data_IF_406629689485
#
_entry.id   IF_406629689485
#
_cell.length_a   1.000
_cell.length_b   1.000
_cell.length_c   1.000
_cell.angle_alpha   90.00
_cell.angle_beta   90.00
_cell.angle_gamma   90.00
#
_symmetry.space_group_name_H-M   'P 1'
#
loop_
_entity.id
_entity.type
_entity.pdbx_description
1 polymer ?
#
# COMPACT_ATOMS: atom_id res chain seq x y z
N UNK A 1 4.27 7.27 -6.62
CA UNK A 1 4.87 7.28 -4.94
C UNK A 1 4.41 8.82 -4.89
N UNK A 2 3.55 9.96 -5.03
CA UNK A 2 3.52 11.31 -4.65
C UNK A 2 2.59 11.77 -3.98
N UNK A 3 1.15 11.08 -3.59
CA UNK A 3 0.24 11.08 -2.60
C UNK A 3 1.07 11.33 -0.73
N UNK A 4 1.28 10.74 -0.53
CA UNK A 4 1.96 10.67 0.49
C UNK A 4 3.05 11.97 0.93
N UNK A 5 3.94 11.92 -0.76
CA UNK A 5 4.85 13.54 -0.68
C UNK A 5 3.84 14.71 -0.79
N UNK A 6 2.80 14.36 -0.99
CA UNK A 6 1.94 15.53 -1.67
C UNK A 6 1.65 15.81 -0.28
N UNK A 7 0.98 14.86 0.41
CA UNK A 7 0.14 15.08 2.02
C UNK A 7 1.17 15.84 3.35
N UNK A 8 3.02 15.17 2.73
CA UNK A 8 3.78 15.21 3.98
C UNK A 8 3.67 17.25 3.86
N UNK A 9 4.25 17.63 2.78
CA UNK A 9 4.08 18.90 1.68
C UNK A 9 2.85 19.96 2.28
N UNK A 10 2.21 19.29 2.30
CA UNK A 10 0.76 19.86 3.00
C UNK A 10 0.55 19.90 4.23
N UNK A 11 1.43 19.27 4.78
CA UNK A 11 1.26 19.44 6.39
C UNK A 11 0.08 18.85 6.72
N UNK A 12 -0.79 17.85 6.47
CA UNK A 12 -1.29 17.36 6.67
C UNK A 12 -0.67 15.91 7.64
N UNK A 13 -2.20 15.50 8.28
CA UNK A 13 -1.94 13.97 8.67
C UNK A 13 -1.75 13.15 7.73
N UNK A 14 -0.12 12.36 7.52
CA UNK A 14 0.16 10.92 7.16
C UNK A 14 -1.00 9.78 6.93
N UNK A 15 -2.04 9.78 5.77
CA UNK A 15 -2.82 8.43 5.59
C UNK A 15 -2.40 7.10 5.19
N UNK A 16 -2.67 6.15 5.59
CA UNK A 16 -2.60 5.18 4.69
C UNK A 16 -3.22 4.55 3.70
N UNK A 17 -4.41 5.71 3.42
CA UNK A 17 -5.68 5.66 2.47
C UNK A 17 -4.90 6.31 0.99
N UNK A 18 -4.96 5.49 0.26
CA UNK A 18 -4.46 5.81 -1.31
C UNK A 18 -5.90 5.55 -2.20
N UNK A 19 -6.35 6.08 -2.99
CA UNK A 19 -7.06 6.35 -4.20
C UNK A 19 -6.71 5.96 -5.01
N UNK A 20 -7.41 4.57 -5.20
CA UNK A 20 -6.62 3.95 -6.34
C UNK A 20 -6.78 4.31 -7.76
N UNK A 21 -7.67 5.11 -7.81
CA UNK A 21 -8.28 5.94 -8.85
C UNK A 21 -7.25 7.01 -9.52
N UNK A 22 -6.90 7.93 -8.80
CA UNK A 22 -5.68 8.84 -8.62
C UNK A 22 -4.17 8.68 -9.05
N UNK A 23 -3.96 7.44 -8.75
CA UNK A 23 -2.72 6.59 -9.15
C UNK A 23 -2.64 6.58 -10.99
N UNK A 24 -1.11 6.67 -11.13
CA UNK A 24 -0.54 6.31 -12.65
C UNK A 24 -0.83 5.20 -12.97
N UNK A 25 -0.60 4.35 -13.73
CA UNK A 25 -0.37 3.03 -13.74
C UNK A 25 0.70 2.42 -13.71
N UNK A 26 1.78 3.11 -13.56
CA UNK A 26 2.93 2.37 -12.33
C UNK A 26 3.03 2.06 -10.81
N UNK A 27 2.55 3.37 -10.41
CA UNK A 27 1.74 3.03 -9.06
C UNK A 27 0.79 2.33 -8.57
N UNK A 28 0.18 2.18 -9.65
CA UNK A 28 -1.23 1.02 -9.36
C UNK A 28 -0.72 -0.61 -9.87
N UNK A 29 0.63 -0.43 -10.52
CA UNK A 29 0.99 -1.79 -10.31
C UNK A 29 2.30 -2.08 -9.28
N UNK A 30 2.69 -1.34 -8.68
CA UNK A 30 3.44 -1.14 -7.47
C UNK A 30 2.84 -1.57 -6.44
N UNK A 31 1.56 -0.83 -6.44
CA UNK A 31 0.49 -0.64 -5.34
C UNK A 31 -0.01 -2.46 -5.07
N UNK A 32 -0.74 -2.96 -6.40
CA UNK A 32 -0.71 -4.21 -7.08
C UNK A 32 0.07 -5.65 -6.07
N UNK A 33 1.23 -5.33 -6.41
CA UNK A 33 2.73 -6.19 -6.43
C UNK A 33 3.31 -6.44 -4.51
N UNK A 34 2.71 -4.98 -3.97
CA UNK A 34 2.51 -4.78 -2.48
C UNK A 34 1.55 -5.53 -2.14
N UNK A 35 0.30 -5.94 -2.54
CA UNK A 35 -0.66 -6.46 -1.69
C UNK A 35 -0.12 -7.84 -2.06
N UNK A 36 0.23 -8.14 -3.37
CA UNK A 36 0.27 -9.57 -3.29
C UNK A 36 1.39 -9.74 -2.76
N UNK A 37 2.87 -9.73 -2.18
CA UNK A 37 3.54 -9.38 -1.37
C UNK A 37 3.16 -9.68 0.59
N UNK A 38 2.10 -8.42 0.58
CA UNK A 38 1.70 -8.45 1.41
C UNK A 38 0.60 -9.89 1.91
N UNK A 39 -0.19 -10.07 1.05
CA UNK A 39 -0.67 -11.83 1.12
C UNK A 39 0.24 -12.60 1.10
N UNK A 40 1.13 -13.16 0.81
CA UNK A 40 1.82 -14.00 1.01
C UNK A 40 2.23 -14.15 2.30
N UNK A 41 2.68 -13.09 3.11
CA UNK A 41 3.57 -12.60 4.10
C UNK A 41 2.05 -13.25 5.20
N UNK A 42 0.70 -12.55 5.20
CA UNK A 42 -0.16 -13.10 5.95
C UNK A 42 -0.73 -14.54 5.69
N UNK A 43 -0.36 -15.15 4.49
CA UNK A 43 -0.67 -16.76 4.40
C UNK A 43 0.72 -17.54 5.03
N UNK A 44 2.01 -16.77 5.41
CA UNK A 44 2.89 -17.50 6.09
C UNK A 44 2.55 -17.02 7.39
N UNK A 45 2.00 -16.43 8.07
CA UNK A 45 1.97 -16.05 9.41
C UNK A 45 0.63 -16.92 9.75
N UNK A 46 -0.20 -16.92 8.96
CA UNK A 46 -1.37 -17.69 9.61
C UNK A 46 -1.16 -19.46 8.92
N UNK A 47 -0.09 -19.72 8.83
CA UNK A 47 0.34 -21.16 8.86
C UNK A 47 1.27 -21.10 10.05
N UNK A 48 2.19 -20.29 10.25
CA UNK A 48 3.29 -20.16 11.27
C UNK A 48 2.40 -20.13 12.88
N UNK A 49 1.05 -19.19 12.86
CA UNK A 49 0.47 -18.94 14.08
C UNK A 49 -0.51 -19.91 14.17
N UNK A 50 -1.41 -20.74 13.41
CA UNK A 50 -2.59 -21.11 13.26
C UNK A 50 -3.49 -20.05 13.64
N UNK A 51 -3.56 -18.83 12.90
CA UNK A 51 -4.73 -17.70 12.83
C UNK A 51 -5.95 -18.75 11.96
#
# INVERSE_FOLDING_TARGET
MRCNAEQAQAGGPLGNRVNPSRLNDLDRRILRESFKEARRLQQKLALDYQL
#
